data_IF_211975671750
#
_entry.id   IF_211975671750
#
_cell.length_a   1.000
_cell.length_b   1.000
_cell.length_c   1.000
_cell.angle_alpha   90.00
_cell.angle_beta   90.00
_cell.angle_gamma   90.00
#
_symmetry.space_group_name_H-M   'P 1'
#
loop_
_entity.id
_entity.type
_entity.pdbx_description
1 polymer ?
#
# COMPACT_ATOMS: atom_id res chain seq x y z
N UNK A 1 22.78 5.88 13.53
CA UNK A 1 21.85 4.77 12.89
C UNK A 1 21.23 5.17 11.57
N UNK A 2 21.50 4.64 10.33
CA UNK A 2 21.70 5.09 9.19
C UNK A 2 19.65 4.04 9.06
N UNK A 3 19.01 4.75 8.48
CA UNK A 3 17.57 4.25 8.32
C UNK A 3 17.74 3.69 6.78
N UNK A 4 16.78 2.63 6.70
CA UNK A 4 16.81 1.68 5.00
C UNK A 4 15.18 1.67 5.11
N UNK A 5 14.86 1.36 3.69
CA UNK A 5 13.78 0.74 3.36
C UNK A 5 14.57 -0.33 2.80
N UNK A 6 13.90 -1.76 2.63
CA UNK A 6 13.93 -2.47 1.67
C UNK A 6 12.73 -3.14 1.36
N UNK A 7 12.64 -3.41 0.05
CA UNK A 7 11.76 -4.04 -1.18
C UNK A 7 11.90 -5.29 -1.53
N UNK A 8 11.95 -6.20 -1.18
CA UNK A 8 11.37 -7.62 -1.99
C UNK A 8 10.30 -8.06 -2.64
N UNK A 9 10.55 -8.56 -3.54
CA UNK A 9 9.75 -9.11 -4.62
C UNK A 9 10.23 -9.85 -5.31
N UNK A 10 8.75 -10.73 -6.18
CA UNK A 10 8.77 -12.14 -6.64
C UNK A 10 8.13 -13.92 -6.36
N UNK A 11 8.43 -14.44 -7.22
CA UNK A 11 7.16 -15.60 -6.74
C UNK A 11 7.29 -16.13 -5.03
N UNK A 12 6.04 -16.09 -4.42
CA UNK A 12 5.99 -16.71 -2.88
C UNK A 12 5.98 -18.08 -3.04
N UNK A 13 6.90 -18.17 -2.04
CA UNK A 13 7.29 -19.51 -1.08
C UNK A 13 7.46 -20.08 0.32
N UNK A 14 7.63 -20.68 1.02
CA UNK A 14 7.79 -20.72 2.34
C UNK A 14 9.32 -20.72 2.71
N UNK A 15 9.80 -19.78 3.19
CA UNK A 15 10.99 -19.59 3.91
C UNK A 15 11.45 -18.29 3.84
N UNK A 16 11.14 -16.78 2.70
CA UNK A 16 11.14 -15.77 2.46
C UNK A 16 11.66 -14.53 3.44
N UNK A 17 10.50 -15.03 4.55
CA UNK A 17 10.52 -13.89 5.43
C UNK A 17 12.03 -14.49 6.21
N UNK A 18 11.47 -15.92 6.59
CA UNK A 18 13.04 -16.28 7.37
C UNK A 18 14.55 -16.10 6.58
N UNK A 19 14.34 -16.23 5.67
CA UNK A 19 15.83 -16.04 4.63
C UNK A 19 16.41 -13.96 4.68
N UNK A 20 15.39 -13.49 4.56
CA UNK A 20 15.58 -11.74 4.76
C UNK A 20 15.73 -11.44 6.18
N UNK A 21 14.79 -11.74 7.19
CA UNK A 21 15.31 -11.77 8.57
C UNK A 21 16.81 -12.22 9.28
N UNK A 22 16.73 -13.61 8.56
CA UNK A 22 18.29 -13.85 9.02
C UNK A 22 19.34 -12.99 8.38
N UNK A 23 19.25 -12.36 7.76
CA UNK A 23 20.45 -12.28 6.94
C UNK A 23 20.82 -10.49 7.33
N UNK A 24 19.18 -9.91 7.72
CA UNK A 24 19.02 -8.78 8.77
C UNK A 24 20.01 -8.84 9.53
N UNK A 25 19.76 -9.92 10.31
CA UNK A 25 20.04 -10.55 11.86
C UNK A 25 21.59 -10.52 11.77
N UNK A 26 21.78 -11.22 10.80
CA UNK A 26 23.55 -11.66 10.47
C UNK A 26 24.20 -10.40 10.17
N UNK A 27 23.81 -9.32 9.29
CA UNK A 27 24.40 -7.74 9.46
C UNK A 27 24.45 -6.84 10.16
N UNK A 28 23.81 -7.37 11.26
CA UNK A 28 23.62 -6.56 12.48
C UNK A 28 22.03 -5.08 12.27
N UNK A 29 21.21 -5.56 11.82
CA UNK A 29 20.40 -4.51 10.93
C UNK A 29 19.28 -5.04 12.16
N UNK A 30 18.36 -3.85 12.19
CA UNK A 30 17.32 -3.84 13.55
C UNK A 30 16.20 -4.06 12.56
N UNK A 31 14.85 -4.81 12.56
CA UNK A 31 13.68 -4.04 11.77
C UNK A 31 13.58 -3.80 12.87
N UNK A 32 12.63 -2.42 12.62
CA UNK A 32 11.53 -1.46 12.76
C UNK A 32 9.82 -1.49 12.17
N UNK A 33 10.05 -2.21 11.36
CA UNK A 33 8.88 -2.12 10.57
C UNK A 33 8.96 -2.86 9.27
N UNK A 34 7.50 -3.99 9.13
CA UNK A 34 7.71 -4.72 8.03
C UNK A 34 5.97 -4.35 7.58
N UNK A 35 5.77 -4.40 6.28
CA UNK A 35 4.36 -4.77 5.82
C UNK A 35 4.70 -5.54 4.73
N UNK A 36 4.06 -7.04 4.42
CA UNK A 36 4.21 -7.92 3.38
C UNK A 36 2.58 -8.19 3.05
N UNK A 37 2.23 -8.54 1.39
CA UNK A 37 0.97 -9.10 0.92
C UNK A 37 1.73 -10.43 0.02
N UNK A 38 0.70 -10.78 0.04
CA UNK A 38 0.82 -12.43 -1.60
C UNK A 38 -0.76 -11.57 -2.65
N UNK A 39 -0.12 -11.34 -3.50
CA UNK A 39 -0.29 -10.52 -4.87
C UNK A 39 -0.64 -11.75 -5.93
N UNK A 40 -1.77 -12.42 -5.55
CA UNK A 40 -1.67 -13.83 -6.67
C UNK A 40 -0.86 -15.38 -5.94
N UNK A 41 0.28 -15.25 -6.64
CA UNK A 41 1.75 -15.99 -6.94
C UNK A 41 2.47 -15.32 -6.33
N UNK A 42 2.82 -14.14 -5.80
CA UNK A 42 3.82 -12.47 -6.06
C UNK A 42 3.60 -12.38 -4.45
N UNK A 43 5.09 -12.66 -3.69
CA UNK A 43 5.54 -12.36 -2.88
C UNK A 43 5.86 -10.81 -2.93
N UNK A 44 5.13 -9.83 -2.12
CA UNK A 44 5.61 -8.34 -2.00
C UNK A 44 6.15 -8.15 -0.60
N UNK A 45 6.68 -7.87 -0.36
CA UNK A 45 7.39 -7.35 1.19
C UNK A 45 8.26 -6.14 1.05
N UNK A 46 7.97 -5.25 1.94
CA UNK A 46 8.70 -3.90 2.52
C UNK A 46 9.07 -3.65 3.78
N UNK A 47 10.42 -3.33 3.99
CA UNK A 47 11.07 -3.44 5.40
C UNK A 47 11.40 -2.16 5.61
N UNK A 48 11.41 -1.69 6.64
CA UNK A 48 12.35 -0.48 7.21
C UNK A 48 13.08 -1.02 8.64
N UNK A 49 14.51 -0.58 8.48
CA UNK A 49 15.28 -1.59 9.18
C UNK A 49 16.21 -0.25 9.56
N UNK A 50 17.04 -0.49 10.63
CA UNK A 50 18.30 0.24 11.46
C UNK A 50 19.23 -0.29 10.46
N UNK A 51 20.13 0.39 10.48
CA UNK A 51 21.68 -0.40 9.69
C UNK A 51 22.81 0.21 10.12
N UNK A 52 23.43 -0.41 10.85
CA UNK A 52 24.87 -0.21 11.47
C UNK A 52 26.05 0.75 10.39
N UNK A 53 26.82 1.57 11.23
CA UNK A 53 27.39 2.66 10.47
C UNK A 53 28.61 2.43 9.49
N UNK A 54 28.99 1.22 9.63
CA UNK A 54 29.94 0.69 8.51
C UNK A 54 29.41 -0.13 7.73
N UNK A 55 28.21 -0.76 7.81
CA UNK A 55 27.69 -1.59 6.34
C UNK A 55 27.10 -0.22 5.61
N UNK A 56 27.29 -0.34 4.52
CA UNK A 56 26.68 0.35 3.31
C UNK A 56 25.64 -0.14 2.99
N UNK A 57 24.50 0.65 2.08
CA UNK A 57 23.26 0.17 1.70
C UNK A 57 23.56 -1.08 0.10
N UNK A 58 24.01 -0.44 -0.53
CA UNK A 58 24.74 -1.11 -1.66
C UNK A 58 25.40 -2.60 -1.25
N UNK A 59 26.14 -2.67 -0.32
CA UNK A 59 26.78 -3.99 0.23
C UNK A 59 25.64 -4.84 0.84
N UNK A 60 24.68 -4.43 1.95
CA UNK A 60 23.20 -4.92 2.30
C UNK A 60 22.55 -5.49 0.81
N UNK A 61 22.13 -4.64 0.00
CA UNK A 61 21.64 -5.14 -1.18
C UNK A 61 22.01 -6.36 -1.81
N UNK A 62 23.67 -6.19 -2.45
CA UNK A 62 24.29 -7.35 -2.81
C UNK A 62 24.50 -8.67 -1.71
N UNK A 63 24.23 -8.76 -0.48
CA UNK A 63 24.02 -10.22 0.01
C UNK A 63 22.66 -10.30 0.27
N UNK A 64 21.71 -9.67 0.00
CA UNK A 64 20.16 -9.52 -0.12
C UNK A 64 19.81 -10.26 -1.52
N UNK A 65 20.46 -9.59 -2.44
CA UNK A 65 20.22 -10.35 -3.76
C UNK A 65 21.05 -11.73 -3.90
N UNK A 66 22.44 -11.87 -3.47
CA UNK A 66 22.78 -13.07 -3.71
C UNK A 66 22.16 -14.10 -2.83
N UNK A 67 21.79 -14.02 -1.79
CA UNK A 67 20.92 -15.07 -0.73
C UNK A 67 19.88 -15.44 -1.75
N UNK A 68 19.21 -14.37 -1.62
CA UNK A 68 17.77 -14.20 -2.29
C UNK A 68 17.39 -15.07 -4.08
N UNK A 69 18.48 -14.84 -4.52
CA UNK A 69 18.44 -15.35 -6.49
C UNK A 69 18.47 -16.75 -6.69
N UNK A 70 18.32 -17.30 -5.62
CA UNK A 70 17.99 -18.97 -5.64
C UNK A 70 16.50 -19.22 -5.34
N UNK A 71 16.06 -18.16 -5.19
CA UNK A 71 14.40 -17.93 -4.62
C UNK A 71 13.75 -17.54 -5.57
N UNK A 72 14.07 -16.85 -6.51
CA UNK A 72 13.57 -15.48 -7.91
C UNK A 72 13.39 -14.25 -7.25
N UNK A 73 13.67 -13.90 -6.18
CA UNK A 73 13.42 -12.33 -5.52
C UNK A 73 14.70 -11.62 -5.82
N UNK A 74 13.51 -10.21 -6.04
CA UNK A 74 14.18 -8.89 -6.10
C UNK A 74 14.53 -8.32 -5.04
N UNK A 75 15.38 -7.24 -5.05
CA UNK A 75 15.71 -7.00 -4.13
C UNK A 75 16.48 -5.56 -3.85
N UNK A 76 15.63 -4.60 -3.58
CA UNK A 76 16.41 -3.30 -3.19
C UNK A 76 16.26 -2.65 -2.07
N UNK A 77 17.40 -1.99 -2.22
CA UNK A 77 17.74 -1.16 -0.91
C UNK A 77 18.16 0.25 -1.17
N UNK A 78 16.97 1.06 -0.28
CA UNK A 78 17.62 2.08 -0.35
C UNK A 78 17.68 3.32 0.96
N UNK A 79 17.73 4.17 1.31
CA UNK A 79 18.41 5.33 2.66
C UNK A 79 17.43 5.97 2.51
N UNK A 80 16.09 5.88 3.54
CA UNK A 80 15.40 6.73 4.08
C UNK A 80 15.48 7.89 4.33
N UNK A 81 15.75 8.65 4.17
CA UNK A 81 14.99 10.21 4.41
C UNK A 81 14.03 10.33 4.91
N UNK A 82 14.43 10.73 6.54
CA UNK A 82 13.36 11.13 7.20
C UNK A 82 13.07 12.64 7.05
N UNK A 83 12.54 12.98 5.93
CA UNK A 83 11.89 14.35 6.21
C UNK A 83 11.11 15.34 6.79
N UNK A 84 11.55 16.11 7.32
CA UNK A 84 10.37 16.67 9.10
C UNK A 84 9.02 16.94 8.17
N UNK A 85 9.41 17.73 6.81
CA UNK A 85 7.75 18.06 6.36
C UNK A 85 6.85 16.48 6.16
N UNK A 86 7.27 15.49 5.74
CA UNK A 86 6.82 13.95 5.50
C UNK A 86 6.07 13.58 6.64
N UNK A 87 6.23 14.63 8.50
CA UNK A 87 5.78 13.61 9.09
C UNK A 87 5.03 15.22 9.62
N UNK A 88 5.05 16.09 8.91
CA UNK A 88 3.95 17.38 8.36
C UNK A 88 2.74 17.83 7.88
N UNK A 89 2.43 16.43 7.42
CA UNK A 89 1.36 16.47 6.61
C UNK A 89 -0.19 16.73 6.69
N UNK A 90 -0.88 18.11 6.01
CA UNK A 90 -2.17 18.62 6.00
C UNK A 90 -2.62 17.69 7.30
N UNK A 91 -3.43 18.52 8.48
CA UNK A 91 -4.28 17.48 9.24
C UNK A 91 -5.50 16.84 7.97
N UNK A 92 -5.38 15.65 8.23
CA UNK A 92 -6.67 14.78 7.24
C UNK A 92 -7.39 13.96 8.56
N UNK A 93 -8.34 13.44 8.26
CA UNK A 93 -9.47 12.44 8.58
C UNK A 93 -9.71 11.39 7.79
N UNK A 94 -9.05 10.25 8.11
CA UNK A 94 -9.09 8.49 8.05
C UNK A 94 -10.62 8.42 7.15
N UNK A 95 -10.95 8.12 5.68
CA UNK A 95 -12.40 7.53 4.85
C UNK A 95 -11.83 6.15 4.37
N UNK A 96 -12.95 5.69 4.43
CA UNK A 96 -12.99 4.16 3.35
C UNK A 96 -13.94 4.80 2.08
N UNK A 97 -13.96 4.17 0.98
CA UNK A 97 -13.96 4.63 -0.46
C UNK A 97 -14.28 3.14 -0.97
N UNK A 98 -15.65 2.55 -1.48
CA UNK A 98 -16.14 1.53 -1.65
C UNK A 98 -16.87 1.59 -2.95
N UNK A 99 -16.30 1.17 -4.00
CA UNK A 99 -16.77 1.04 -5.34
C UNK A 99 -17.68 -0.40 -5.88
N UNK A 100 -18.67 -0.71 -5.65
CA UNK A 100 -19.31 -2.39 -6.18
C UNK A 100 -19.63 -1.64 -7.80
N UNK A 101 -19.03 -2.52 -8.76
CA UNK A 101 -20.01 -2.50 -10.77
C UNK A 101 -19.53 -3.41 -11.06
N UNK A 102 -19.62 -2.87 -12.69
CA UNK A 102 -18.83 -3.53 -13.84
C UNK A 102 -17.40 -3.36 -13.64
N UNK A 103 -15.94 -4.42 -13.87
CA UNK A 103 -14.69 -4.02 -14.07
C UNK A 103 -14.63 -3.39 -15.50
N UNK A 104 -13.74 -2.35 -15.37
CA UNK A 104 -13.32 -1.75 -16.73
C UNK A 104 -12.24 -1.22 -17.13
N UNK A 105 -11.39 -1.23 -18.24
CA UNK A 105 -10.28 -0.88 -18.05
C UNK A 105 -10.17 1.09 -17.85
N UNK A 106 -9.34 1.25 -16.78
CA UNK A 106 -9.23 2.93 -16.44
C UNK A 106 -10.24 3.27 -15.23
N UNK A 107 -10.83 2.06 -14.48
CA UNK A 107 -11.77 2.63 -13.58
C UNK A 107 -10.55 3.20 -12.04
N UNK A 108 -9.57 2.42 -12.02
CA UNK A 108 -8.76 3.20 -10.72
C UNK A 108 -8.31 4.15 -11.40
N UNK A 109 -7.86 4.40 -12.70
CA UNK A 109 -7.01 6.09 -12.68
C UNK A 109 -8.45 6.98 -13.36
N UNK A 110 -9.96 6.96 -12.94
CA UNK A 110 -10.47 7.34 -12.94
C UNK A 110 -11.60 8.24 -11.74
N UNK A 111 -11.44 7.14 -10.63
CA UNK A 111 -11.47 7.64 -8.98
C UNK A 111 -10.25 8.31 -8.47
N UNK A 112 -9.11 7.51 -8.84
CA UNK A 112 -7.91 8.35 -8.17
C UNK A 112 -7.39 9.65 -9.11
N UNK A 113 -7.89 9.73 -9.72
CA UNK A 113 -7.82 10.96 -10.40
C UNK A 113 -8.83 12.14 -10.04
N UNK A 114 -9.54 11.71 -9.47
CA UNK A 114 -10.38 13.03 -8.56
C UNK A 114 -10.17 12.94 -7.12
N UNK A 115 -9.75 11.37 -6.64
CA UNK A 115 -9.66 11.64 -5.03
C UNK A 115 -7.72 12.71 -4.97
N UNK A 116 -6.44 12.39 -6.30
CA UNK A 116 -5.69 12.68 -6.59
C UNK A 116 -6.23 14.69 -6.39
N UNK A 117 -7.33 14.89 -7.18
CA UNK A 117 -7.38 16.60 -7.58
C UNK A 117 -7.73 16.91 -6.37
N UNK A 118 -8.48 16.60 -5.29
CA UNK A 118 -8.48 17.23 -4.30
C UNK A 118 -7.19 17.17 -3.42
N UNK A 119 -5.78 16.66 -3.58
CA UNK A 119 -5.00 16.20 -2.48
C UNK A 119 -5.30 15.33 -1.84
N UNK A 120 -6.20 14.59 -1.60
CA UNK A 120 -6.56 13.57 -0.94
C UNK A 120 -5.54 12.13 -1.53
N UNK A 121 -4.84 11.26 0.04
CA UNK A 121 -4.09 10.33 -0.89
C UNK A 121 -4.69 9.33 -0.04
N UNK A 122 -4.34 8.22 -0.84
CA UNK A 122 -4.70 7.05 -1.13
C UNK A 122 -3.66 6.31 -0.04
N UNK A 123 -4.53 5.75 1.26
CA UNK A 123 -3.30 5.08 2.34
C UNK A 123 -2.99 3.53 1.47
N UNK A 124 -4.54 2.92 1.46
CA UNK A 124 -4.25 1.82 1.12
C UNK A 124 -5.33 1.58 -0.52
N UNK A 125 -5.03 0.42 -1.16
CA UNK A 125 -6.34 0.34 -2.32
C UNK A 125 -6.50 -1.68 -2.68
N UNK A 126 -7.41 -1.91 -2.29
CA UNK A 126 -7.73 -3.45 -2.01
C UNK A 126 -8.97 -3.73 -3.42
N UNK A 127 -8.45 -4.38 -4.08
CA UNK A 127 -9.41 -5.12 -5.24
C UNK A 127 -10.10 -6.61 -4.07
N UNK A 128 -11.51 -6.52 -4.10
CA UNK A 128 -12.19 -7.67 -3.47
C UNK A 128 -12.95 -8.51 -4.33
N UNK A 129 -12.38 -9.06 -5.24
CA UNK A 129 -13.36 -9.94 -5.53
C UNK A 129 -14.04 -11.03 -4.56
N UNK A 130 -15.43 -10.84 -4.73
CA UNK A 130 -16.20 -12.02 -4.32
C UNK A 130 -16.71 -12.68 -5.12
N UNK A 131 -15.96 -14.28 -5.10
CA UNK A 131 -15.50 -15.22 -6.14
C UNK A 131 -16.88 -15.18 -6.86
N UNK A 132 -17.47 -15.09 -7.91
CA UNK A 132 -17.75 -15.42 -8.83
C UNK A 132 -18.00 -14.80 -10.17
N UNK A 133 -18.81 -15.36 -11.05
CA UNK A 133 -18.63 -15.51 -12.54
C UNK A 133 -19.72 -13.51 -13.25
N UNK A 134 -19.80 -12.85 -11.87
CA UNK A 134 -20.91 -12.14 -12.40
C UNK A 134 -19.97 -10.82 -12.59
N UNK A 135 -19.73 -9.71 -13.68
CA UNK A 135 -18.39 -9.10 -13.39
C UNK A 135 -19.20 -7.73 -12.89
N UNK A 136 -20.32 -7.58 -12.72
CA UNK A 136 -21.16 -6.62 -11.65
C UNK A 136 -20.39 -6.43 -9.99
N UNK A 137 -19.90 -7.62 -9.60
CA UNK A 137 -20.05 -7.96 -8.38
C UNK A 137 -18.21 -7.44 -7.66
N UNK A 138 -17.79 -6.88 -9.14
CA UNK A 138 -16.51 -5.91 -8.19
C UNK A 138 -16.40 -5.34 -7.43
N UNK A 139 -15.36 -4.80 -6.39
CA UNK A 139 -15.26 -4.12 -5.27
C UNK A 139 -13.79 -3.53 -5.25
N UNK A 140 -13.65 -2.47 -5.18
CA UNK A 140 -12.65 -1.71 -5.14
C UNK A 140 -12.75 -0.71 -3.46
N UNK A 141 -11.98 -1.20 -3.05
CA UNK A 141 -12.00 -0.47 -1.16
C UNK A 141 -10.25 0.15 -1.49
N UNK A 142 -11.01 1.74 -1.04
CA UNK A 142 -9.90 2.63 -1.07
C UNK A 142 -9.67 3.17 0.53
N UNK A 143 -8.72 3.14 1.34
CA UNK A 143 -8.02 3.74 2.10
C UNK A 143 -7.78 4.89 1.83
N UNK A 144 -8.18 6.26 2.47
CA UNK A 144 -7.89 7.52 1.96
C UNK A 144 -7.55 8.21 3.05
N UNK A 145 -6.76 9.29 3.41
CA UNK A 145 -6.47 10.40 4.11
C UNK A 145 -7.38 11.78 3.91
N UNK A 146 -8.39 12.10 4.19
CA UNK A 146 -9.01 13.06 3.16
C UNK A 146 -8.34 14.60 4.42
N UNK A 147 -7.96 15.68 3.85
CA UNK A 147 -7.79 16.89 4.61
C UNK A 147 -8.56 17.67 4.59
N UNK A 148 -8.54 18.33 6.15
CA UNK A 148 -9.60 18.79 6.59
C UNK A 148 -10.29 20.24 6.11
N UNK A 149 -9.22 20.61 5.04
CA UNK A 149 -9.04 21.83 4.16
C UNK A 149 -9.84 21.84 3.20
N UNK A 150 -10.10 20.50 2.40
CA UNK A 150 -11.11 20.50 1.12
C UNK A 150 -12.60 21.07 1.21
N UNK A 151 -13.46 21.36 0.07
CA UNK A 151 -14.68 20.69 0.22
C UNK A 151 -15.02 19.51 0.24
N UNK A 152 -15.80 18.97 1.67
CA UNK A 152 -16.37 17.40 1.64
C UNK A 152 -17.36 17.22 0.64
N UNK A 153 -17.98 18.09 0.09
CA UNK A 153 -19.19 17.96 -0.02
C UNK A 153 -19.34 18.51 -1.83
N UNK A 154 -18.20 19.03 -2.41
CA UNK A 154 -17.98 18.93 -3.07
C UNK A 154 -17.55 17.22 -4.09
N UNK A 155 -15.80 17.12 -3.03
CA UNK A 155 -15.12 15.50 -3.50
C UNK A 155 -16.49 14.63 -3.07
N UNK A 156 -17.33 14.49 -2.40
CA UNK A 156 -18.48 13.47 -2.42
C UNK A 156 -19.08 13.46 -2.99
N UNK A 157 -19.61 14.62 -4.24
CA UNK A 157 -20.33 15.04 -4.97
C UNK A 157 -19.44 14.39 -6.44
N UNK A 158 -18.12 14.76 -7.37
CA UNK A 158 -18.04 14.57 -7.73
C UNK A 158 -17.32 13.24 -7.97
N UNK A 159 -16.88 12.28 -6.99
CA UNK A 159 -16.87 11.06 -6.83
C UNK A 159 -18.24 9.91 -7.11
N UNK A 160 -19.27 10.57 -6.66
CA UNK A 160 -20.80 9.84 -7.04
C UNK A 160 -20.87 10.37 -8.78
N UNK A 161 -20.93 11.21 -9.20
CA UNK A 161 -20.98 11.96 -10.29
C UNK A 161 -20.14 10.90 -11.23
N UNK A 162 -19.35 10.92 -10.85
CA UNK A 162 -17.95 9.77 -11.73
C UNK A 162 -18.38 8.28 -11.38
N UNK A 163 -18.92 7.72 -10.32
CA UNK A 163 -19.36 6.50 -10.22
C UNK A 163 -20.89 6.18 -10.67
N UNK A 164 -21.38 7.41 -11.11
CA UNK A 164 -22.65 7.37 -11.82
C UNK A 164 -22.48 6.70 -13.26
N UNK A 165 -21.24 7.87 -14.10
CA UNK A 165 -20.79 7.43 -15.04
C UNK A 165 -20.31 6.49 -15.59
N UNK A 166 -19.81 5.87 -14.85
CA UNK A 166 -18.95 4.46 -14.79
C UNK A 166 -20.17 3.46 -14.41
N UNK A 167 -20.98 3.35 -14.11
CA UNK A 167 -21.63 2.57 -13.36
C UNK A 167 -21.85 1.76 -12.07
N UNK A 168 -20.76 2.55 -11.93
CA UNK A 168 -20.53 1.81 -10.40
C UNK A 168 -21.79 2.58 -8.75
N UNK A 169 -21.92 1.68 -7.82
CA UNK A 169 -22.25 2.26 -6.92
C UNK A 169 -21.29 2.56 -5.69
N UNK A 170 -21.58 3.84 -5.13
CA UNK A 170 -19.97 4.16 -4.45
C UNK A 170 -20.71 4.31 -2.81
N UNK A 171 -20.09 4.03 -1.94
CA UNK A 171 -19.90 4.53 -0.42
C UNK A 171 -18.75 5.35 -0.56
N UNK A 172 -18.81 5.98 0.80
CA UNK A 172 -17.82 6.66 1.31
C UNK A 172 -18.48 6.95 3.09
N UNK A 173 -17.11 6.67 3.83
CA UNK A 173 -17.38 6.31 5.03
C UNK A 173 -16.46 6.45 6.22
N UNK A 174 -16.26 7.52 7.10
CA UNK A 174 -15.06 7.64 7.77
C UNK A 174 -14.64 6.34 8.28
N UNK A 175 -13.46 6.51 8.36
CA UNK A 175 -12.62 4.84 8.84
C UNK A 175 -13.36 4.04 10.00
N UNK A 176 -13.18 5.29 11.03
CA UNK A 176 -13.62 4.51 12.34
C UNK A 176 -14.91 3.47 12.47
N UNK A 177 -15.88 4.26 11.44
CA UNK A 177 -17.58 3.80 11.51
C UNK A 177 -17.29 2.42 10.67
N UNK A 178 -16.36 2.30 9.82
CA UNK A 178 -16.51 1.13 8.85
C UNK A 178 -16.05 0.22 9.68
N UNK A 179 -15.34 0.74 10.77
CA UNK A 179 -14.34 -0.76 10.96
C UNK A 179 -15.46 -1.26 12.44
N UNK A 180 -16.30 -0.54 13.04
CA UNK A 180 -17.47 -0.81 13.83
C UNK A 180 -18.50 -1.54 13.24
N UNK A 181 -18.51 -1.17 12.02
CA UNK A 181 -20.02 -1.87 11.22
C UNK A 181 -18.84 -3.63 10.84
N UNK A 182 -18.22 -3.44 10.40
CA UNK A 182 -17.55 -4.70 9.77
C UNK A 182 -16.28 -5.17 11.01
N UNK A 183 -16.06 -5.64 11.90
CA UNK A 183 -15.65 -6.49 12.93
C UNK A 183 -16.62 -7.59 13.11
N UNK A 184 -15.73 -8.23 12.70
CA UNK A 184 -16.41 -9.88 12.97
C UNK A 184 -14.82 -10.32 13.53
#
# INVERSE_FOLDING_TARGET
MKKIIISVFGPDRPGILAAVSRILFEQDCNIENVTQTILQSEFSGSFIAQMPANLTSDALCCFLSEALTPMHLQVNVKHLEISPSALGGKPAEPFVITTRGPDRKGLVAAVTRIIAGYGVNVTNLQAAFKGGENPNDNIMIYEVDVPVDIDAHAFHRDLRDKAVELGLVISIQHRKIFEAINRV
#
